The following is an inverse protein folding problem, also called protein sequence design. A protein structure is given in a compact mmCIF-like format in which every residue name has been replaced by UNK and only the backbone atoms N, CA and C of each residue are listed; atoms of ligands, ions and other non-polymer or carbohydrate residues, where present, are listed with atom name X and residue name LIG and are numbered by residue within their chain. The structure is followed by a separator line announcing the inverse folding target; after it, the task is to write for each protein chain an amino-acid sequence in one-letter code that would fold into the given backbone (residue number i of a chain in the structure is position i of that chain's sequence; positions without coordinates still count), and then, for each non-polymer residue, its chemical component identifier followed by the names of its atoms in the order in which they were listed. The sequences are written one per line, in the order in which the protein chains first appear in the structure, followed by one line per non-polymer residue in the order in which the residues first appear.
data_IF_008641509605
#
_entry.id   IF_008641509605
#
_cell.length_a   1.000
_cell.length_b   1.000
_cell.length_c   1.000
_cell.angle_alpha   90.00
_cell.angle_beta   90.00
_cell.angle_gamma   90.00
#
_symmetry.space_group_name_H-M   'P 1'
#
loop_
_entity.id
_entity.type
_entity.pdbx_description
1 polymer ?
#
# COMPACT_ATOMS: atom_id res chain seq x y z
N UNK A 1 0.49 7.22 -6.83
CA UNK A 1 1.35 6.17 -6.89
C UNK A 1 0.95 4.75 -7.33
N UNK A 2 0.31 4.35 -6.39
CA UNK A 2 -0.05 3.70 -5.91
C UNK A 2 -1.78 3.67 -6.27
N UNK A 3 -2.86 2.70 -7.06
CA UNK A 3 -4.42 2.74 -6.91
C UNK A 3 -4.59 1.23 -6.74
N UNK A 4 -6.11 1.51 -6.17
CA UNK A 4 -6.42 0.09 -5.33
C UNK A 4 -7.99 0.36 -5.50
N UNK A 5 -8.40 -0.49 -6.93
CA UNK A 5 -9.87 -0.36 -6.81
C UNK A 5 -10.38 -0.68 -5.94
N UNK A 6 -10.50 -1.82 -5.83
CA UNK A 6 -11.03 -2.86 -5.05
C UNK A 6 -11.41 -2.63 -3.56
N UNK A 7 -10.56 -1.37 -3.41
CA UNK A 7 -10.99 -0.65 -1.71
C UNK A 7 -11.81 0.87 -2.08
N UNK A 8 -12.16 0.91 -3.17
CA UNK A 8 -12.73 2.69 -3.53
C UNK A 8 -14.43 2.38 -2.67
N UNK A 9 -14.14 3.74 -1.64
CA UNK A 9 -15.84 4.02 -0.93
C UNK A 9 -16.64 5.09 -2.21
N UNK A 10 -15.86 5.51 -3.26
CA UNK A 10 -16.69 6.49 -3.74
C UNK A 10 -16.27 6.67 -5.10
N UNK A 11 -16.89 6.90 -6.39
CA UNK A 11 -15.77 6.74 -7.99
C UNK A 11 -15.12 8.60 -7.45
N UNK A 12 -13.82 8.15 -8.10
CA UNK A 12 -12.83 9.05 -8.37
C UNK A 12 -12.31 8.83 -9.74
N UNK A 13 -12.20 9.89 -10.61
CA UNK A 13 -11.31 9.79 -11.26
C UNK A 13 -10.11 10.47 -11.38
N UNK A 14 -8.69 9.58 -11.49
CA UNK A 14 -7.35 9.60 -11.32
C UNK A 14 -7.06 9.92 -12.47
N UNK A 15 -6.21 11.01 -12.42
CA UNK A 15 -5.98 11.68 -13.69
C UNK A 15 -4.15 11.00 -14.09
N UNK A 16 -3.41 10.78 -12.93
CA UNK A 16 -2.38 10.12 -13.22
C UNK A 16 -2.42 8.86 -12.08
N UNK A 17 -1.81 7.65 -13.06
CA UNK A 17 -1.81 6.32 -12.04
C UNK A 17 -0.41 6.00 -12.01
N UNK A 18 0.20 5.69 -11.63
CA UNK A 18 1.50 4.27 -11.13
C UNK A 18 1.01 3.35 -11.65
N UNK A 19 0.47 2.42 -10.55
CA UNK A 19 0.11 1.10 -10.77
C UNK A 19 -0.74 0.92 -9.84
N UNK A 20 -1.54 0.32 -10.74
CA UNK A 20 -3.11 -0.90 -10.39
C UNK A 20 -2.35 -1.91 -8.98
N UNK A 21 -2.27 -1.97 -7.84
CA UNK A 21 -2.21 -2.75 -7.24
C UNK A 21 -3.35 -3.50 -6.76
N UNK A 22 -3.17 -5.02 -6.09
CA UNK A 22 -4.88 -6.07 -5.53
C UNK A 22 -4.94 -5.34 -4.00
N UNK A 23 -5.60 -5.57 -3.57
CA UNK A 23 -6.34 -5.59 -1.46
C UNK A 23 -5.49 -6.43 -0.69
N UNK A 24 -3.71 -5.64 -1.35
CA UNK A 24 -2.48 -5.95 -0.01
C UNK A 24 -2.28 -5.24 0.67
N UNK A 25 -1.57 -5.04 1.83
CA UNK A 25 -0.76 -4.31 2.76
C UNK A 25 0.26 -4.37 2.32
N UNK A 26 1.00 -3.08 1.53
CA UNK A 26 2.11 -2.65 1.46
C UNK A 26 3.15 -1.35 2.14
N UNK A 27 4.21 -1.46 1.91
CA UNK A 27 5.30 -0.93 2.75
C UNK A 27 6.01 -0.57 1.85
N UNK A 28 7.16 0.64 2.45
CA UNK A 28 8.58 0.77 1.33
C UNK A 28 7.77 2.54 0.56
N UNK A 29 9.16 2.75 -0.05
CA UNK A 29 8.66 4.39 -0.92
C UNK A 29 8.04 5.15 -0.27
N UNK A 30 8.37 5.59 0.90
CA UNK A 30 7.55 6.46 1.92
C UNK A 30 6.16 5.74 2.48
N UNK A 31 5.78 4.68 2.24
CA UNK A 31 4.50 3.95 3.06
C UNK A 31 5.53 3.25 4.50
N UNK A 32 4.35 3.16 4.99
CA UNK A 32 4.63 2.74 6.23
C UNK A 32 3.88 1.46 6.81
N UNK A 33 4.41 0.85 8.09
CA UNK A 33 3.75 0.34 9.18
C UNK A 33 4.23 0.54 10.53
N UNK A 34 3.47 1.30 11.66
CA UNK A 34 3.67 2.19 12.93
C UNK A 34 5.26 2.81 12.54
N UNK A 35 5.77 3.50 11.41
CA UNK A 35 6.27 4.43 11.32
C UNK A 35 7.40 3.67 11.12
N UNK A 36 7.41 2.06 10.29
CA UNK A 36 8.56 1.33 9.76
C UNK A 36 8.51 1.34 8.67
N UNK A 37 10.02 0.97 7.90
CA UNK A 37 9.51 0.72 6.62
C UNK A 37 9.05 1.73 5.66
N UNK A 38 9.67 3.05 6.01
CA UNK A 38 9.41 4.54 4.45
C UNK A 38 10.55 4.12 3.87
N UNK A 39 11.59 4.14 4.62
CA UNK A 39 12.78 4.02 4.09
C UNK A 39 13.03 3.29 2.84
N UNK A 40 12.70 2.14 2.22
CA UNK A 40 13.04 0.75 1.49
C UNK A 40 12.63 1.41 0.03
N UNK A 41 13.86 1.06 -0.84
CA UNK A 41 13.79 1.60 -1.74
C UNK A 41 12.94 1.18 -2.87
N UNK A 42 12.32 -0.03 -2.53
CA UNK A 42 11.09 -0.62 -3.49
C UNK A 42 10.32 -0.69 -2.55
N UNK A 43 8.91 -1.03 -2.94
CA UNK A 43 7.36 -1.36 -2.71
C UNK A 43 7.29 -2.82 -2.00
N UNK A 44 7.03 -3.21 -1.49
CA UNK A 44 6.37 -4.93 -0.95
C UNK A 44 4.89 -4.97 0.35
N UNK A 45 4.98 -6.27 -0.03
CA UNK A 45 3.66 -6.98 0.65
C UNK A 45 4.00 -7.09 2.18
N UNK A 46 3.31 -6.33 3.17
CA UNK A 46 3.99 -6.94 4.83
C UNK A 46 3.27 -7.71 4.81
N UNK A 47 4.05 -8.97 5.22
CA UNK A 47 3.56 -10.56 6.04
C UNK A 47 2.28 -9.75 6.80
N UNK A 48 1.72 -11.20 6.93
CA UNK A 48 0.38 -11.11 7.84
C UNK A 48 0.86 -11.08 9.31
N UNK A 49 1.45 -11.84 9.84
CA UNK A 49 1.99 -12.13 10.98
C UNK A 49 2.78 -11.05 11.78
N UNK A 50 3.05 -9.77 10.67
CA UNK A 50 3.60 -8.75 11.61
C UNK A 50 2.74 -7.90 11.58
N UNK A 51 1.39 -7.98 11.36
CA UNK A 51 0.17 -7.07 12.05
C UNK A 51 -1.05 -7.67 12.19
N UNK A 52 -1.09 -8.78 12.39
CA UNK A 52 -1.95 -9.97 12.80
C UNK A 52 -1.47 -10.56 14.45
N UNK A 53 -0.32 -10.25 15.46
CA UNK A 53 -0.03 -10.30 16.34
C UNK A 53 -0.87 -9.55 17.26
N UNK A 54 -1.96 -10.43 17.82
CA UNK A 54 -2.50 -9.96 18.89
C UNK A 54 -2.39 -9.11 19.81
#
# INVERSE_FOLDING_TARGET
LLDKPARRLVDIAIDYRGFTIPDQFVVGYGLDYGEFYRNLPFIGVLKPEVYTRA
#
